data_IF_075364501540
#
_entry.id   IF_075364501540
#
_cell.length_a   1.000
_cell.length_b   1.000
_cell.length_c   1.000
_cell.angle_alpha   90.00
_cell.angle_beta   90.00
_cell.angle_gamma   90.00
#
_symmetry.space_group_name_H-M   'P 1'
#
loop_
_entity.id
_entity.type
_entity.pdbx_description
1 polymer ?
#
# COMPACT_ATOMS: atom_id res chain seq x y z
N UNK A 1 7.89 7.47 44.77
CA UNK A 1 9.31 7.37 44.35
C UNK A 1 9.26 6.68 42.91
N UNK A 2 10.10 6.85 42.26
CA UNK A 2 9.83 6.61 40.58
C UNK A 2 11.06 5.09 40.88
N UNK A 3 10.16 3.79 40.48
CA UNK A 3 11.31 2.84 40.45
C UNK A 3 10.91 2.77 39.16
N UNK A 4 12.82 2.44 38.87
CA UNK A 4 13.43 2.05 37.36
C UNK A 4 13.23 0.62 37.25
N UNK A 5 12.42 0.75 35.89
CA UNK A 5 12.20 -0.75 34.91
C UNK A 5 13.66 -1.06 34.94
N UNK A 6 13.20 -2.92 34.72
CA UNK A 6 14.24 -3.49 34.55
C UNK A 6 15.26 -3.33 33.31
N UNK A 7 16.29 -3.17 32.86
CA UNK A 7 16.53 -3.15 31.29
C UNK A 7 16.08 -4.59 30.12
N UNK A 8 16.46 -3.68 29.32
CA UNK A 8 15.90 -4.63 28.40
C UNK A 8 17.34 -5.05 27.44
N UNK A 9 17.24 -6.20 26.66
CA UNK A 9 18.27 -6.82 25.68
C UNK A 9 17.07 -6.27 24.38
N UNK A 10 17.92 -6.44 23.38
CA UNK A 10 17.86 -6.24 22.27
C UNK A 10 18.15 -7.42 21.29
N UNK A 11 17.70 -8.01 20.73
CA UNK A 11 17.71 -9.27 20.27
C UNK A 11 17.70 -9.22 19.06
N UNK A 12 18.55 -9.56 18.00
CA UNK A 12 18.14 -9.92 16.48
C UNK A 12 17.88 -11.13 16.91
N UNK A 13 16.43 -11.42 15.88
CA UNK A 13 15.77 -12.66 15.77
C UNK A 13 15.41 -12.96 14.45
N UNK A 14 15.46 -14.34 14.34
CA UNK A 14 15.92 -15.02 12.72
C UNK A 14 14.49 -15.17 12.91
N UNK A 15 13.80 -15.26 11.43
CA UNK A 15 12.66 -15.56 10.60
C UNK A 15 12.33 -17.00 10.92
N UNK A 16 12.84 -18.41 11.70
CA UNK A 16 12.61 -18.98 11.92
C UNK A 16 11.59 -19.99 13.08
N UNK A 17 12.36 -18.32 14.19
CA UNK A 17 11.99 -19.06 15.10
C UNK A 17 10.35 -18.16 16.51
N UNK A 18 10.52 -17.34 15.53
CA UNK A 18 9.31 -16.06 15.76
C UNK A 18 8.88 -15.36 14.97
N UNK A 19 7.32 -14.91 14.88
CA UNK A 19 7.14 -14.08 14.48
C UNK A 19 6.60 -12.53 15.16
N UNK A 20 7.71 -11.75 15.54
CA UNK A 20 7.17 -10.50 16.38
C UNK A 20 6.29 -9.78 15.70
N UNK A 21 5.65 -9.90 14.33
CA UNK A 21 5.28 -8.45 14.00
C UNK A 21 4.11 -8.11 14.49
N UNK A 22 3.37 -9.56 14.94
CA UNK A 22 2.03 -9.06 15.31
C UNK A 22 1.86 -8.75 17.21
N UNK A 23 3.03 -8.95 17.94
CA UNK A 23 3.45 -8.49 19.03
C UNK A 23 3.94 -6.79 18.74
N UNK A 24 4.64 -6.47 18.08
CA UNK A 24 5.31 -4.74 17.94
C UNK A 24 3.92 -4.20 17.55
N UNK A 25 3.47 -4.74 16.19
CA UNK A 25 2.21 -3.50 15.94
C UNK A 25 1.00 -3.72 16.61
N UNK A 26 0.88 -4.79 18.22
CA UNK A 26 -0.23 -4.56 19.21
C UNK A 26 0.67 -3.17 19.82
N UNK A 27 1.68 -3.18 20.49
CA UNK A 27 2.13 -2.05 20.62
C UNK A 27 1.71 -0.78 19.87
N UNK A 28 1.71 -0.84 18.95
CA UNK A 28 1.88 0.51 18.14
C UNK A 28 0.28 0.62 17.87
N UNK A 29 -0.03 -0.37 17.27
CA UNK A 29 -1.79 -0.30 17.31
C UNK A 29 -2.53 0.37 18.51
N UNK A 30 -2.50 -0.50 19.94
CA UNK A 30 -3.14 0.08 20.97
C UNK A 30 -2.33 2.48 21.18
N UNK A 31 -1.57 2.35 21.33
CA UNK A 31 -0.91 3.95 21.46
C UNK A 31 -1.59 4.46 19.85
N UNK A 32 -1.58 4.40 18.83
CA UNK A 32 -2.40 4.84 17.89
C UNK A 32 -3.86 5.15 17.99
N UNK A 33 -4.03 3.92 18.61
CA UNK A 33 -5.68 4.34 19.02
C UNK A 33 -6.33 5.33 20.14
N UNK A 34 -4.95 5.27 21.47
CA UNK A 34 -5.75 5.77 21.60
C UNK A 34 -5.18 7.49 21.49
N UNK A 35 -4.53 7.69 20.36
CA UNK A 35 -4.58 9.10 20.10
C UNK A 35 -5.63 9.54 19.09
N UNK A 36 -5.91 8.72 18.06
CA UNK A 36 -6.76 9.28 17.07
C UNK A 36 -7.57 8.20 16.65
N UNK A 37 -8.07 6.90 17.48
CA UNK A 37 -9.36 6.20 17.08
C UNK A 37 -9.19 4.93 16.54
N UNK A 38 -9.76 4.13 16.02
CA UNK A 38 -10.15 3.41 15.38
C UNK A 38 -9.21 3.47 13.84
N UNK A 39 -8.55 2.58 13.16
CA UNK A 39 -8.12 3.27 12.28
C UNK A 39 -8.53 2.57 10.92
N UNK A 40 -9.50 1.91 11.22
CA UNK A 40 -11.21 1.53 10.45
C UNK A 40 -10.38 0.57 9.14
N UNK A 41 -9.07 -0.02 9.33
CA UNK A 41 -8.41 -0.63 8.24
C UNK A 41 -9.57 -2.05 7.36
N UNK A 42 -9.80 -1.62 5.91
CA UNK A 42 -10.35 -2.71 5.44
C UNK A 42 -9.73 -2.51 4.26
N UNK A 43 -9.38 -4.23 3.59
CA UNK A 43 -8.88 -4.10 2.50
C UNK A 43 -9.57 -3.95 1.23
N UNK A 44 -9.01 -3.57 0.14
CA UNK A 44 -9.36 -2.75 -0.94
C UNK A 44 -8.51 -4.38 -2.23
N UNK A 45 -9.52 -5.45 -2.48
CA UNK A 45 -8.86 -5.83 -3.58
C UNK A 45 -9.61 -6.09 -5.02
N UNK A 46 -9.12 -6.12 -5.81
CA UNK A 46 -9.84 -6.03 -7.07
C UNK A 46 -9.18 -7.21 -8.16
N UNK A 47 -9.59 -7.61 -8.90
CA UNK A 47 -8.90 -9.08 -9.20
C UNK A 47 -9.87 -8.96 -10.93
N UNK A 48 -9.13 -9.23 -11.86
CA UNK A 48 -9.11 -9.21 -13.00
C UNK A 48 -9.32 -10.40 -13.92
N UNK A 49 -10.37 -11.22 -14.28
CA UNK A 49 -10.17 -13.03 -14.35
C UNK A 49 -10.66 -12.57 -15.82
N UNK A 50 -10.42 -13.66 -16.43
CA UNK A 50 -10.54 -13.95 -17.92
C UNK A 50 -11.70 -14.69 -17.99
N UNK A 51 -12.19 -15.24 -19.35
CA UNK A 51 -13.63 -16.09 -19.03
C UNK A 51 -13.38 -17.56 -18.40
N UNK A 52 -12.56 -17.87 -18.19
CA UNK A 52 -11.87 -19.26 -17.09
C UNK A 52 -12.02 -19.30 -16.09
N UNK A 53 -11.90 -18.18 -15.62
CA UNK A 53 -11.81 -17.53 -14.47
C UNK A 53 -10.41 -17.39 -13.45
N UNK A 54 -9.38 -17.36 -14.18
CA UNK A 54 -8.04 -17.36 -13.94
C UNK A 54 -7.56 -15.88 -13.79
N UNK A 55 -6.71 -15.53 -13.39
CA UNK A 55 -6.42 -14.18 -12.60
C UNK A 55 -5.38 -13.61 -13.14
N UNK A 56 -6.02 -12.76 -13.87
CA UNK A 56 -4.84 -12.08 -15.51
C UNK A 56 -4.56 -10.64 -15.03
N UNK A 57 -5.22 -10.08 -13.82
CA UNK A 57 -4.29 -8.68 -13.20
C UNK A 57 -5.03 -8.24 -11.83
N UNK A 58 -4.86 -6.96 -11.23
CA UNK A 58 -5.74 -6.81 -10.02
C UNK A 58 -5.09 -5.97 -9.76
N UNK A 59 -5.43 -5.44 -8.40
CA UNK A 59 -5.33 -4.06 -7.70
C UNK A 59 -5.44 -4.90 -5.87
N UNK A 60 -4.31 -4.87 -5.51
CA UNK A 60 -4.35 -5.04 -3.72
C UNK A 60 -3.96 -3.76 -3.04
N UNK A 61 -4.30 -3.06 -2.08
CA UNK A 61 -4.34 -2.53 -1.15
C UNK A 61 -5.73 -2.34 0.04
N UNK A 62 -5.57 -1.61 0.48
CA UNK A 62 -6.60 -0.84 2.16
C UNK A 62 -6.60 0.34 1.94
N UNK A 63 -7.71 0.70 2.85
CA UNK A 63 -7.81 1.70 3.21
C UNK A 63 -8.39 2.12 4.55
N UNK A 64 -7.45 2.89 5.20
CA UNK A 64 -7.28 3.33 6.61
C UNK A 64 -6.85 4.66 6.80
N UNK A 65 -7.14 5.41 8.20
CA UNK A 65 -7.10 6.80 8.25
C UNK A 65 -7.25 7.63 7.26
N UNK A 66 -8.47 7.11 6.98
CA UNK A 66 -8.84 8.17 5.59
C UNK A 66 -8.39 8.20 4.27
N UNK A 67 -7.15 7.28 4.40
CA UNK A 67 -6.53 7.07 2.46
C UNK A 67 -6.54 5.72 2.36
N UNK A 68 -6.76 5.84 1.14
CA UNK A 68 -6.48 4.44 0.35
C UNK A 68 -5.13 4.46 0.41
N UNK A 69 -4.19 2.88 0.24
CA UNK A 69 -2.72 2.59 -0.03
C UNK A 69 -3.00 1.80 -1.18
N UNK A 70 -2.21 1.65 -2.44
CA UNK A 70 -2.65 0.65 -3.27
C UNK A 70 -0.75 0.10 -3.28
N UNK A 71 -0.77 -1.32 -2.72
CA UNK A 71 0.34 -2.12 -2.20
C UNK A 71 0.78 -2.57 -3.92
N UNK A 72 -0.31 -3.34 -4.88
CA UNK A 72 0.28 -3.81 -5.94
C UNK A 72 -0.78 -3.70 -6.68
N UNK A 73 -0.35 -3.08 -8.02
CA UNK A 73 -1.34 -2.85 -9.28
C UNK A 73 -0.39 -3.52 -10.71
N UNK A 74 -0.87 -4.75 -10.72
CA UNK A 74 -0.49 -5.45 -12.34
C UNK A 74 -1.35 -6.37 -13.27
N UNK A 75 -0.81 -6.30 -14.15
CA UNK A 75 -1.99 -6.77 -15.96
C UNK A 75 -0.76 -7.62 -16.10
N UNK A 76 -0.98 -8.91 -16.48
CA UNK A 76 -0.49 -9.96 -17.28
C UNK A 76 -0.26 -9.68 -18.50
N UNK A 77 0.80 -9.96 -18.73
CA UNK A 77 1.38 -9.15 -20.76
C UNK A 77 0.22 -9.16 -21.42
N UNK A 78 -0.29 -10.35 -22.16
CA UNK A 78 -0.88 -10.46 -23.41
C UNK A 78 -2.34 -9.63 -22.94
N UNK A 79 -2.51 -9.27 -21.39
CA UNK A 79 -4.09 -8.28 -21.35
C UNK A 79 -3.28 -6.56 -21.12
N UNK A 80 -1.76 -6.49 -21.04
CA UNK A 80 -1.70 -5.03 -20.92
C UNK A 80 -1.84 -4.29 -22.07
N UNK A 81 -2.17 -2.92 -22.20
CA UNK A 81 -2.33 -1.45 -23.25
C UNK A 81 -3.62 -1.91 -23.60
N UNK A 82 -4.60 -2.37 -23.28
CA UNK A 82 -5.81 -2.90 -22.93
C UNK A 82 -6.63 -1.86 -22.11
N UNK A 83 -5.90 -1.27 -21.27
CA UNK A 83 -6.80 0.24 -19.91
C UNK A 83 -7.05 -0.51 -18.62
N UNK A 84 -7.12 -2.01 -18.87
CA UNK A 84 -7.14 -2.96 -17.89
C UNK A 84 -6.40 -2.09 -16.35
N UNK A 85 -5.11 -1.62 -16.15
CA UNK A 85 -4.83 -1.11 -15.13
C UNK A 85 -5.17 0.28 -15.04
N UNK A 86 -5.46 1.01 -15.84
CA UNK A 86 -6.62 2.29 -15.75
C UNK A 86 -8.00 2.16 -15.06
N UNK A 87 -8.79 0.95 -15.44
CA UNK A 87 -9.79 0.35 -14.91
C UNK A 87 -10.16 0.21 -13.50
N UNK A 88 -8.81 -0.91 -13.40
CA UNK A 88 -8.42 -0.82 -11.92
C UNK A 88 -8.53 -0.20 -10.86
N UNK A 89 -7.65 0.74 -10.82
CA UNK A 89 -7.02 2.18 -10.72
C UNK A 89 -8.09 2.94 -10.17
N UNK A 90 -9.46 2.97 -11.54
CA UNK A 90 -10.59 3.98 -11.10
C UNK A 90 -11.49 3.45 -10.64
N UNK A 91 -11.73 1.78 -10.57
CA UNK A 91 -12.67 1.45 -9.73
C UNK A 91 -12.05 1.32 -7.91
N UNK A 92 -10.63 1.64 -7.86
CA UNK A 92 -10.12 1.61 -6.92
C UNK A 92 -10.54 2.99 -6.09
N UNK A 93 -10.24 4.07 -6.77
CA UNK A 93 -10.73 5.30 -6.18
C UNK A 93 -11.81 5.71 -5.99
N UNK A 94 -12.84 4.87 -6.67
CA UNK A 94 -14.48 4.50 -6.43
C UNK A 94 -14.65 4.62 -5.08
N UNK A 95 -14.57 3.26 -5.50
CA UNK A 95 -14.62 2.29 -3.53
C UNK A 95 -13.82 3.46 -2.58
N UNK A 96 -12.71 4.04 -2.64
CA UNK A 96 -11.97 4.67 -1.60
C UNK A 96 -12.97 5.72 -1.60
N UNK A 97 -13.39 6.32 -2.41
CA UNK A 97 -14.09 7.65 -2.02
C UNK A 97 -15.66 7.55 -1.53
N UNK A 98 -15.99 6.17 -1.70
CA UNK A 98 -17.09 5.35 -1.51
C UNK A 98 -17.27 5.40 0.55
N UNK A 99 -15.71 4.51 0.85
CA UNK A 99 -15.30 4.56 2.31
C UNK A 99 -15.39 5.86 2.43
N UNK A 100 -15.29 6.80 2.34
CA UNK A 100 -14.53 8.27 2.93
C UNK A 100 -13.74 8.90 2.82
N UNK A 101 -12.84 8.28 2.00
CA UNK A 101 -11.12 8.56 1.98
C UNK A 101 -11.12 9.80 0.77
N UNK A 102 -9.90 10.86 1.53
CA UNK A 102 -9.54 12.04 1.19
C UNK A 102 -8.59 11.67 -0.11
N UNK A 103 -8.07 10.68 -0.24
CA UNK A 103 -6.16 10.71 -1.12
C UNK A 103 -6.90 8.77 -1.50
N UNK A 104 -5.38 8.95 -2.28
CA UNK A 104 -5.00 7.68 -2.68
C UNK A 104 -3.40 7.73 -2.77
N UNK A 105 -2.76 6.84 -2.57
CA UNK A 105 -1.06 6.76 -2.04
C UNK A 105 -1.32 5.50 -2.94
N UNK A 106 0.41 5.74 -3.36
CA UNK A 106 1.03 4.35 -4.01
C UNK A 106 3.12 4.89 -4.33
N UNK A 107 3.33 3.53 -3.99
CA UNK A 107 4.62 3.69 -4.99
C UNK A 107 5.28 2.96 -6.05
N UNK A 108 5.95 3.10 -6.65
CA UNK A 108 6.66 2.29 -8.03
C UNK A 108 8.13 2.49 -8.16
N UNK A 109 8.47 1.98 -9.27
CA UNK A 109 9.71 2.20 -9.55
C UNK A 109 9.97 2.09 -10.32
N UNK A 110 11.04 3.27 -11.31
CA UNK A 110 11.27 3.29 -12.35
C UNK A 110 11.34 2.58 -13.48
N UNK A 111 11.46 1.17 -13.61
CA UNK A 111 11.45 0.54 -14.36
C UNK A 111 9.92 -0.18 -14.79
N UNK A 112 8.70 0.33 -14.12
CA UNK A 112 8.00 -0.33 -13.85
C UNK A 112 6.97 0.88 -15.18
N UNK A 113 5.93 2.03 -14.17
CA UNK A 113 4.83 2.39 -15.07
C UNK A 113 4.70 3.90 -14.12
N UNK A 114 6.05 4.58 -13.89
CA UNK A 114 5.65 6.13 -13.08
C UNK A 114 5.13 7.16 -13.89
N UNK A 115 5.21 7.18 -15.11
CA UNK A 115 4.01 7.89 -16.11
C UNK A 115 3.04 7.63 -16.32
N UNK A 116 2.71 6.14 -16.22
CA UNK A 116 0.94 5.87 -16.07
C UNK A 116 0.22 6.71 -14.83
N UNK A 117 1.23 6.95 -13.30
CA UNK A 117 0.45 7.31 -12.19
C UNK A 117 0.38 9.15 -12.42
N UNK A 118 1.28 9.34 -13.83
CA UNK A 118 1.06 11.08 -13.56
C UNK A 118 -0.14 10.98 -14.75
N UNK A 119 -0.42 10.40 -15.65
CA UNK A 119 -1.58 10.23 -16.50
C UNK A 119 -3.26 10.37 -15.90
N UNK A 120 -2.71 9.49 -15.15
CA UNK A 120 -4.02 9.58 -13.84
C UNK A 120 -4.26 10.76 -13.28
N UNK A 121 -3.49 11.69 -13.07
CA UNK A 121 -3.83 12.92 -12.45
C UNK A 121 -3.10 12.49 -10.77
N UNK A 122 -1.98 11.43 -10.40
CA UNK A 122 -0.89 11.68 -9.30
C UNK A 122 -0.35 12.32 -9.52
N UNK A 123 0.44 13.11 -8.19
CA UNK A 123 2.06 13.46 -8.05
C UNK A 123 2.75 12.90 -7.44
N UNK A 124 3.85 13.10 -7.88
CA UNK A 124 4.75 12.70 -7.09
C UNK A 124 5.06 13.35 -5.76
N UNK A 125 5.82 13.20 -5.03
CA UNK A 125 5.71 13.49 -3.87
C UNK A 125 7.57 13.19 -2.85
N UNK A 126 7.74 12.06 -3.54
CA UNK A 126 9.34 11.45 -3.30
C UNK A 126 9.52 10.92 -3.64
N UNK A 127 11.27 10.66 -3.56
CA UNK A 127 12.03 9.86 -4.35
C UNK A 127 12.89 9.31 -3.32
N UNK A 128 13.53 8.06 -4.25
CA UNK A 128 14.75 7.92 -3.30
C UNK A 128 15.63 6.76 -5.15
N UNK A 129 16.79 7.28 -5.27
CA UNK A 129 17.55 6.52 -5.98
C UNK A 129 18.15 5.62 -5.43
N UNK A 130 18.61 4.77 -6.71
CA UNK A 130 19.43 3.40 -5.95
C UNK A 130 18.39 2.03 -5.46
N UNK A 131 17.01 2.39 -5.81
CA UNK A 131 16.37 1.56 -5.06
C UNK A 131 15.37 0.55 -6.12
N UNK A 132 15.91 -0.67 -6.87
CA UNK A 132 17.08 -1.35 -6.55
C UNK A 132 18.02 -0.08 -7.13
N UNK A 133 19.61 -0.72 -6.92
CA UNK A 133 20.51 0.46 -7.42
C UNK A 133 20.37 -0.02 -8.92
N UNK A 134 20.60 1.24 -9.74
CA UNK A 134 20.53 1.91 -10.94
C UNK A 134 19.15 2.43 -11.23
N UNK A 135 17.93 2.62 -10.59
CA UNK A 135 16.61 2.09 -10.31
C UNK A 135 16.35 3.63 -9.29
N UNK A 136 15.17 4.25 -9.91
CA UNK A 136 14.66 5.44 -8.66
C UNK A 136 13.05 4.82 -8.40
N UNK A 137 13.03 5.07 -7.35
CA UNK A 137 11.46 4.25 -6.32
C UNK A 137 10.79 5.71 -6.41
N UNK A 138 9.84 5.86 -6.87
CA UNK A 138 8.77 6.82 -7.09
C UNK A 138 7.82 6.98 -5.97
N UNK A 139 6.95 7.91 -5.18
CA UNK A 139 5.71 7.81 -4.30
C UNK A 139 5.06 8.69 -4.68
N UNK A 140 4.20 8.42 -5.05
CA UNK A 140 2.81 9.41 -5.71
C UNK A 140 1.40 9.26 -5.01
N UNK A 141 0.78 10.21 -4.66
CA UNK A 141 -0.72 10.57 -4.58
C UNK A 141 -1.57 11.16 -4.88
N UNK A 142 -2.68 11.42 -4.83
CA UNK A 142 -4.14 11.87 -5.67
C UNK A 142 -5.00 12.41 -4.35
N UNK A 143 -5.16 13.82 -4.08
CA UNK A 143 -6.10 13.73 -3.26
C UNK A 143 -7.58 14.05 -4.08
N UNK A 144 -8.70 13.59 -3.48
CA UNK A 144 -10.31 13.62 -4.12
C UNK A 144 -10.47 15.01 -3.80
#
# INVERSE_FOLDING_TARGET
>A
MSTALPPLSLDEVSRTAENPFTAVNTLLGDFNTEHVGPTKHVPLWLLARDADGKVQGGLLGQTYWSWCSVDVLAVAEPYRRQGIGSRLLAKAEEIARNRGCIGIRLDTTSFQAPGFYSRHGYTEFGRIDDYPPGHTHHWFMKRF
#
